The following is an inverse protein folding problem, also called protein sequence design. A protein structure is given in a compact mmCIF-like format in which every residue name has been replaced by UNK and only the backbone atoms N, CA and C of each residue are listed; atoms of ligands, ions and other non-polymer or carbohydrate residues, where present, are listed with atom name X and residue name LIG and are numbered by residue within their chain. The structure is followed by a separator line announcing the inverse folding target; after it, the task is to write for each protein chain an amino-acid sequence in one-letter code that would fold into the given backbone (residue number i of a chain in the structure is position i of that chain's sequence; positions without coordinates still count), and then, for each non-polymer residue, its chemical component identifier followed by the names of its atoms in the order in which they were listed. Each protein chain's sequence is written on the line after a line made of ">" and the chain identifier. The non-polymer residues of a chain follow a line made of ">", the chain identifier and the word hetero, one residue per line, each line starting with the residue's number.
data_IF_448630006852
#
_entry.id   IF_448630006852
#
_cell.length_a   1.000
_cell.length_b   1.000
_cell.length_c   1.000
_cell.angle_alpha   90.00
_cell.angle_beta   90.00
_cell.angle_gamma   90.00
#
_symmetry.space_group_name_H-M   'P 1'
#
loop_
_entity.id
_entity.type
_entity.pdbx_description
1 polymer ?
#
# COMPACT_ATOMS: atom_id res chain seq x y z
N UNK A 1 8.46 3.24 17.97
CA UNK A 1 8.37 4.80 17.77
C UNK A 1 6.63 4.89 17.59
N UNK A 2 6.84 5.95 18.78
CA UNK A 2 5.65 6.89 19.23
C UNK A 2 5.03 7.71 18.23
N UNK A 3 3.70 7.98 17.56
CA UNK A 3 3.41 8.81 16.60
C UNK A 3 2.65 8.80 17.01
N UNK A 4 1.89 10.73 16.78
CA UNK A 4 0.88 11.13 16.80
C UNK A 4 -0.30 10.65 15.75
N UNK A 5 -1.71 9.79 15.80
CA UNK A 5 -2.34 10.03 14.98
C UNK A 5 -3.55 10.73 15.06
N UNK A 6 -4.20 11.33 14.03
CA UNK A 6 -4.55 12.41 13.53
C UNK A 6 -6.17 12.02 13.28
N UNK A 7 -6.96 11.77 14.27
CA UNK A 7 -8.39 11.60 13.50
C UNK A 7 -9.11 12.64 13.38
N UNK A 8 -10.12 12.27 12.41
CA UNK A 8 -10.91 13.36 11.72
C UNK A 8 -12.28 14.17 12.58
N UNK A 9 -12.24 15.10 12.63
CA UNK A 9 -13.44 16.11 13.70
C UNK A 9 -14.48 14.97 13.91
N UNK A 10 -15.28 14.61 13.08
CA UNK A 10 -16.69 13.98 12.79
C UNK A 10 -16.62 12.60 13.72
N UNK A 11 -16.12 11.99 14.00
CA UNK A 11 -16.03 10.33 14.14
C UNK A 11 -15.67 10.45 16.02
N UNK A 12 -16.14 9.94 16.61
CA UNK A 12 -16.33 9.60 18.11
C UNK A 12 -16.71 8.01 18.03
N UNK A 13 -16.87 6.62 17.45
CA UNK A 13 -17.48 5.64 17.79
C UNK A 13 -15.67 5.01 17.90
N UNK A 14 -15.67 4.19 18.74
CA UNK A 14 -14.69 2.61 18.99
C UNK A 14 -14.66 1.69 17.78
N UNK A 15 -13.83 2.17 17.10
CA UNK A 15 -13.94 1.19 15.67
C UNK A 15 -12.97 0.11 16.05
N UNK A 16 -13.09 -1.24 15.84
CA UNK A 16 -12.29 -2.55 15.81
C UNK A 16 -11.83 -2.82 14.74
N UNK A 17 -10.56 -2.50 14.53
CA UNK A 17 -10.04 -2.69 13.24
C UNK A 17 -9.24 -3.92 13.00
N UNK A 18 -9.53 -4.93 11.98
CA UNK A 18 -8.68 -6.30 11.78
C UNK A 18 -8.40 -6.10 9.96
N UNK A 19 -7.06 -5.89 10.11
CA UNK A 19 -6.28 -4.97 8.99
C UNK A 19 -6.16 -6.41 7.69
N UNK A 20 -6.74 -7.72 7.55
CA UNK A 20 -6.58 -8.53 6.89
C UNK A 20 -8.24 -9.25 7.26
N UNK A 21 -8.47 -10.13 5.73
CA UNK A 21 -9.61 -10.46 5.65
C UNK A 21 -9.64 -11.66 6.66
N UNK A 22 -10.79 -11.96 6.48
CA UNK A 22 -11.06 -13.58 7.59
C UNK A 22 -10.72 -15.01 6.42
N UNK A 23 -9.69 -15.76 7.32
CA UNK A 23 -9.41 -17.02 6.09
C UNK A 23 -10.41 -18.03 5.85
N UNK A 24 -11.70 -17.69 6.20
CA UNK A 24 -12.79 -18.38 5.45
C UNK A 24 -13.07 -18.12 4.57
N UNK A 25 -12.96 -17.02 3.91
CA UNK A 25 -13.55 -15.90 2.66
C UNK A 25 -13.05 -16.05 1.59
N UNK A 26 -13.28 -16.41 0.52
CA UNK A 26 -12.54 -16.33 -0.92
C UNK A 26 -13.39 -15.81 -1.97
N UNK A 27 -12.26 -14.67 -2.31
CA UNK A 27 -12.30 -13.39 -3.00
C UNK A 27 -11.87 -14.17 -4.76
N UNK A 28 -13.12 -13.49 -5.63
CA UNK A 28 -12.68 -13.60 -7.05
C UNK A 28 -12.18 -11.83 -7.94
N UNK A 29 -11.82 -12.18 -8.64
CA UNK A 29 -11.06 -11.14 -9.47
C UNK A 29 -10.81 -11.29 -10.70
N UNK A 30 -11.00 -10.20 -11.60
CA UNK A 30 -10.48 -10.60 -13.12
C UNK A 30 -9.04 -9.01 -13.20
N UNK A 31 -8.51 -9.31 -13.75
CA UNK A 31 -7.13 -9.01 -14.35
C UNK A 31 -7.57 -7.98 -15.32
N UNK A 32 -7.32 -6.96 -15.56
CA UNK A 32 -8.01 -6.24 -17.02
C UNK A 32 -7.05 -6.11 -17.84
N UNK A 33 -5.58 -5.83 -17.25
CA UNK A 33 -4.38 -5.42 -17.99
C UNK A 33 -3.70 -4.44 -17.21
N UNK A 34 -4.09 -3.55 -16.31
CA UNK A 34 -3.63 -2.47 -15.24
C UNK A 34 -3.64 -3.15 -14.03
N UNK A 35 -4.87 -3.52 -13.35
CA UNK A 35 -5.57 -3.91 -12.31
C UNK A 35 -6.45 -5.05 -11.92
N UNK A 36 -6.88 -5.51 -10.66
CA UNK A 36 -7.33 -6.52 -10.59
C UNK A 36 -8.74 -6.24 -10.03
N UNK A 37 -10.45 -6.82 -10.68
CA UNK A 37 -11.17 -6.30 -10.41
C UNK A 37 -12.23 -6.90 -9.69
N UNK A 38 -12.48 -6.19 -8.74
CA UNK A 38 -13.79 -7.65 -7.79
C UNK A 38 -15.07 -6.66 -7.99
N UNK A 39 -16.39 -7.73 -8.79
CA UNK A 39 -17.68 -7.29 -9.66
C UNK A 39 -18.84 -7.54 -8.45
N UNK A 40 -18.17 -8.72 -7.54
CA UNK A 40 -19.34 -9.14 -7.05
C UNK A 40 -19.65 -7.89 -5.27
N UNK A 41 -20.85 -7.36 -4.80
CA UNK A 41 -21.11 -6.60 -4.06
C UNK A 41 -20.83 -6.96 -2.98
N UNK A 42 -21.25 -8.13 -2.26
CA UNK A 42 -20.56 -8.31 -0.65
C UNK A 42 -19.32 -8.91 -1.00
N UNK A 43 -18.48 -9.15 -1.75
CA UNK A 43 -17.10 -9.34 -1.88
C UNK A 43 -16.42 -7.92 -1.55
N UNK A 44 -16.94 -7.18 -2.41
CA UNK A 44 -16.59 -5.69 -2.57
C UNK A 44 -16.20 -5.44 -0.85
N UNK A 45 -17.61 -5.14 -0.08
CA UNK A 45 -17.86 -4.60 1.08
C UNK A 45 -16.76 -5.70 2.04
N UNK A 46 -16.79 -7.28 2.07
CA UNK A 46 -15.87 -7.86 3.15
C UNK A 46 -14.33 -7.02 2.69
N UNK A 47 -14.02 -7.24 1.54
CA UNK A 47 -12.66 -6.95 1.33
C UNK A 47 -12.29 -5.26 1.85
N UNK A 48 -13.42 -4.37 1.61
CA UNK A 48 -13.01 -2.84 2.04
C UNK A 48 -13.26 -2.47 3.37
N UNK A 49 -14.41 -3.74 4.33
CA UNK A 49 -14.63 -3.69 5.72
C UNK A 49 -13.35 -4.10 6.54
N UNK A 50 -12.47 -5.22 5.71
CA UNK A 50 -11.52 -6.02 6.46
C UNK A 50 -10.25 -5.91 6.07
N UNK A 51 -10.01 -4.67 5.69
CA UNK A 51 -8.24 -4.57 5.36
C UNK A 51 -8.41 -3.17 4.78
N UNK A 52 -9.74 -2.50 4.33
CA UNK A 52 -9.85 -0.68 3.82
C UNK A 52 -8.29 -1.94 2.31
N UNK A 53 -8.79 -3.02 1.86
CA UNK A 53 -8.22 -3.43 0.28
C UNK A 53 -9.11 -2.32 -1.01
N UNK A 54 -8.33 -2.33 -2.25
CA UNK A 54 -9.10 -1.80 -2.97
C UNK A 54 -9.54 -0.16 -3.80
N UNK A 55 -9.68 0.60 -4.17
CA UNK A 55 -10.94 1.44 -4.69
C UNK A 55 -11.62 1.41 -5.22
N UNK A 56 -13.04 1.69 -4.88
CA UNK A 56 -14.64 2.05 -5.71
C UNK A 56 -13.71 2.97 -7.34
N UNK A 57 -14.26 1.83 -8.18
CA UNK A 57 -13.97 2.25 -9.75
C UNK A 57 -15.32 3.59 -10.13
N UNK A 58 -15.84 4.14 -9.47
CA UNK A 58 -16.93 4.92 -9.52
C UNK A 58 -16.57 5.93 -8.25
N UNK A 59 -15.91 5.66 -7.40
CA UNK A 59 -15.82 6.93 -5.86
C UNK A 59 -14.35 6.94 -6.11
N UNK A 60 -13.83 8.26 -5.29
CA UNK A 60 -12.75 8.81 -4.92
C UNK A 60 -11.84 7.87 -4.12
N UNK A 61 -12.42 7.04 -3.24
CA UNK A 61 -11.93 6.51 -2.48
C UNK A 61 -13.15 4.90 -2.04
N UNK A 62 -13.77 4.71 -1.07
CA UNK A 62 -14.59 3.99 -0.99
C UNK A 62 -15.35 2.87 -1.49
N UNK A 63 -15.82 2.13 -1.81
CA UNK A 63 -16.84 1.34 -3.14
C UNK A 63 -18.53 1.89 -2.49
N UNK A 64 -18.74 3.05 -2.64
CA UNK A 64 -19.94 3.00 -1.96
C UNK A 64 -20.73 4.33 -2.97
N UNK A 65 -20.42 4.49 -4.35
CA UNK A 65 -21.10 5.14 -5.01
C UNK A 65 -22.56 4.64 -4.89
N UNK A 66 -23.27 3.80 -4.71
CA UNK A 66 -24.60 3.57 -4.39
C UNK A 66 -25.39 2.75 -5.93
N UNK A 67 -23.89 2.13 -7.24
CA UNK A 67 -24.23 2.05 -8.48
C UNK A 67 -24.21 0.65 -8.33
N UNK A 68 -24.65 0.01 -9.09
CA UNK A 68 -24.94 -1.71 -8.86
C UNK A 68 -23.58 -2.30 -10.23
N UNK A 69 -23.63 -1.80 -10.78
CA UNK A 69 -21.71 -1.83 -11.42
C UNK A 69 -20.89 -0.91 -10.80
N UNK A 70 -20.73 -0.46 -9.59
CA UNK A 70 -19.31 -0.31 -8.99
C UNK A 70 -18.31 -1.09 -8.89
N UNK A 71 -17.07 -1.53 -9.35
CA UNK A 71 -16.30 -2.46 -9.23
C UNK A 71 -15.10 -2.24 -8.14
N UNK A 72 -15.03 -3.08 -7.44
CA UNK A 72 -13.68 -2.87 -6.38
C UNK A 72 -12.11 -3.23 -6.99
N UNK A 73 -11.13 -2.20 -7.51
CA UNK A 73 -10.12 -1.90 -7.95
C UNK A 73 -8.75 -1.99 -6.97
N UNK A 74 -8.00 -3.33 -7.58
CA UNK A 74 -7.03 -3.43 -6.40
C UNK A 74 -5.73 -3.40 -7.18
N UNK A 75 -5.05 -2.93 -6.59
CA UNK A 75 -3.27 -2.50 -7.18
C UNK A 75 -2.72 -3.86 -7.13
N UNK A 76 -2.01 -3.70 -8.05
CA UNK A 76 -1.25 -5.14 -8.66
C UNK A 76 -0.73 -5.48 -6.96
N UNK A 77 0.14 -4.87 -5.88
CA UNK A 77 0.73 -5.65 -5.10
C UNK A 77 -0.54 -5.83 -3.43
N UNK A 78 -1.52 -4.71 -3.68
CA UNK A 78 -2.66 -5.67 -3.32
C UNK A 78 -3.10 -7.18 -3.47
N UNK A 79 -3.80 -7.04 -4.69
CA UNK A 79 -3.82 -8.31 -5.54
C UNK A 79 -3.11 -9.41 -5.10
N UNK A 80 -1.49 -9.30 -5.51
CA UNK A 80 -0.66 -10.39 -5.02
C UNK A 80 -0.50 -10.53 -3.53
N UNK A 81 -0.78 -10.12 -2.86
CA UNK A 81 -0.81 -10.44 -1.58
C UNK A 81 -2.12 -11.17 -1.16
N UNK A 82 -2.93 -10.65 -1.53
CA UNK A 82 -4.23 -11.03 -1.27
C UNK A 82 -4.51 -12.53 -2.08
N UNK A 83 -4.11 -13.15 -2.70
CA UNK A 83 -3.85 -13.97 -4.14
C UNK A 83 -3.10 -14.75 -2.83
N UNK A 84 -1.76 -14.68 -3.43
CA UNK A 84 -0.62 -15.56 -2.93
C UNK A 84 -0.12 -15.66 -1.52
N UNK A 85 -0.27 -14.96 -0.71
CA UNK A 85 -0.02 -14.67 0.14
C UNK A 85 -1.11 -14.87 1.65
N UNK A 86 -2.02 -14.18 1.19
CA UNK A 86 -3.23 -14.93 2.41
C UNK A 86 -4.00 -16.02 1.73
N UNK A 87 -3.95 -16.51 0.33
CA UNK A 87 -4.88 -17.51 -0.17
C UNK A 87 -6.21 -17.05 -0.03
N UNK A 88 -6.89 -15.84 -0.46
CA UNK A 88 -8.03 -15.91 -0.27
C UNK A 88 -8.62 -14.64 -1.44
N UNK A 89 -7.69 -14.61 -2.49
CA UNK A 89 -8.00 -14.05 -3.82
C UNK A 89 -7.63 -15.39 -4.89
N UNK A 90 -8.57 -15.44 -5.64
CA UNK A 90 -8.44 -16.08 -7.05
C UNK A 90 -8.62 -14.70 -8.58
N UNK A 91 -7.33 -14.79 -8.97
CA UNK A 91 -7.50 -13.91 -9.90
C UNK A 91 -7.43 -14.82 -11.44
N UNK A 92 -8.06 -14.60 -12.10
CA UNK A 92 -8.13 -14.90 -13.50
C UNK A 92 -8.06 -13.80 -14.65
N UNK A 93 -7.33 -14.11 -15.60
CA UNK A 93 -7.41 -13.33 -16.80
C UNK A 93 -8.75 -13.28 -17.55
N UNK A 94 -8.37 -12.22 -18.81
CA UNK A 94 -9.80 -11.53 -19.25
C UNK A 94 -10.77 -13.00 -20.00
N UNK A 95 -9.71 -13.83 -20.34
CA UNK A 95 -10.35 -15.19 -20.75
C UNK A 95 -11.17 -16.48 -19.70
N UNK A 96 -10.36 -15.58 -18.46
CA UNK A 96 -11.81 -16.61 -17.47
C UNK A 96 -10.65 -17.69 -16.44
N UNK A 97 -9.16 -17.66 -17.59
CA UNK A 97 -8.12 -18.65 -17.09
C UNK A 97 -7.32 -18.02 -15.52
N UNK A 98 -7.46 -18.87 -14.83
CA UNK A 98 -6.85 -18.50 -13.53
C UNK A 98 -5.31 -18.20 -13.67
N UNK A 99 -4.95 -17.47 -12.86
CA UNK A 99 -3.33 -16.85 -13.03
C UNK A 99 -2.62 -17.79 -11.90
N UNK A 100 -1.31 -18.47 -12.17
CA UNK A 100 -0.67 -18.84 -11.32
C UNK A 100 0.11 -17.30 -11.02
N UNK A 101 1.13 -17.65 -10.08
CA UNK A 101 2.33 -16.53 -9.43
C UNK A 101 3.31 -16.26 -10.51
N UNK A 102 3.85 -17.13 -11.56
CA UNK A 102 4.64 -17.20 -12.63
C UNK A 102 4.03 -15.90 -13.50
N UNK A 103 2.85 -16.23 -14.11
CA UNK A 103 1.87 -15.81 -14.97
C UNK A 103 1.40 -14.21 -14.57
N UNK A 104 0.86 -13.92 -13.50
CA UNK A 104 0.94 -12.90 -12.42
C UNK A 104 2.20 -11.66 -12.57
N UNK A 105 3.06 -12.58 -12.41
CA UNK A 105 4.42 -11.56 -11.65
C UNK A 105 4.91 -11.06 -13.00
N UNK A 106 4.89 -11.78 -14.00
CA UNK A 106 5.18 -11.55 -15.47
C UNK A 106 4.29 -10.55 -16.10
N UNK A 107 3.12 -10.56 -15.77
CA UNK A 107 2.24 -9.21 -16.18
C UNK A 107 2.33 -7.73 -15.07
N UNK A 108 2.58 -7.99 -14.13
CA UNK A 108 3.07 -7.38 -13.18
C UNK A 108 4.38 -6.37 -13.52
N UNK A 109 5.01 -7.37 -13.68
CA UNK A 109 6.88 -6.53 -13.93
C UNK A 109 6.53 -5.73 -15.42
N UNK A 110 5.92 -6.23 -16.16
CA UNK A 110 5.80 -5.50 -17.31
C UNK A 110 5.00 -4.10 -17.54
N UNK A 111 4.18 -3.91 -16.34
CA UNK A 111 3.74 -2.71 -15.87
C UNK A 111 4.34 -1.72 -14.99
N UNK A 112 5.54 -2.37 -14.41
CA UNK A 112 6.20 -1.90 -13.16
C UNK A 112 7.66 -2.95 -12.96
N UNK A 113 8.32 -2.43 -13.67
CA UNK A 113 9.96 -2.93 -13.18
C UNK A 113 10.58 -3.06 -11.87
N UNK A 114 9.14 -1.98 -11.47
CA UNK A 114 10.54 -2.09 -9.83
C UNK A 114 8.87 -3.43 -8.80
N UNK A 115 8.25 -3.92 -9.77
CA UNK A 115 7.20 -4.25 -8.63
C UNK A 115 7.66 -5.66 -7.78
N UNK A 116 8.68 -6.00 -7.84
CA UNK A 116 9.29 -6.60 -6.67
C UNK A 116 9.55 -5.77 -5.27
N UNK A 117 10.22 -4.59 -6.06
CA UNK A 117 10.33 -3.84 -4.73
C UNK A 117 9.49 -3.44 -3.73
N UNK A 118 8.30 -2.88 -4.66
CA UNK A 118 6.81 -2.94 -4.13
C UNK A 118 6.13 -3.11 -3.77
N UNK A 119 6.06 -4.80 -4.29
CA UNK A 119 5.91 -6.02 -3.14
C UNK A 119 6.43 -6.10 -1.82
N UNK A 120 7.71 -6.55 -1.70
CA UNK A 120 8.05 -6.36 -0.75
C UNK A 120 7.56 -5.01 0.56
N UNK A 121 8.30 -4.34 -0.36
CA UNK A 121 7.59 -3.24 0.90
C UNK A 121 5.84 -3.37 1.56
N UNK A 122 5.20 -3.55 0.22
CA UNK A 122 4.16 -3.42 0.76
C UNK A 122 3.65 -4.68 1.90
N UNK A 123 4.37 -5.99 1.56
CA UNK A 123 4.60 -6.97 2.88
C UNK A 123 5.20 -6.16 4.13
N UNK A 124 5.90 -5.86 3.99
CA UNK A 124 6.59 -4.86 4.79
C UNK A 124 5.70 -4.28 6.16
N UNK A 125 4.94 -3.20 5.06
CA UNK A 125 3.64 -2.22 6.38
C UNK A 125 2.71 -3.08 6.39
N UNK A 126 2.31 -4.25 5.90
CA UNK A 126 1.28 -5.24 6.23
C UNK A 126 1.34 -6.01 7.23
N UNK A 127 3.04 -6.52 7.68
CA UNK A 127 3.85 -7.18 8.70
C UNK A 127 3.08 -6.33 9.79
N UNK A 128 3.48 -4.97 9.40
CA UNK A 128 3.53 -4.09 10.58
C UNK A 128 1.88 -3.52 11.00
N UNK A 129 1.11 -4.40 10.49
CA UNK A 129 -0.20 -3.78 10.54
C UNK A 129 -0.96 -2.24 9.70
N UNK A 130 0.11 -2.43 8.77
CA UNK A 130 -0.60 -0.24 7.96
C UNK A 130 -1.61 -0.87 7.12
N UNK A 131 -2.80 -0.04 7.17
CA UNK A 131 -3.31 0.02 6.51
C UNK A 131 -2.50 0.67 4.58
N UNK A 132 -2.90 0.33 4.22
CA UNK A 132 -2.02 0.76 2.39
C UNK A 132 -3.52 1.29 1.45
N UNK A 133 -2.69 2.63 1.03
CA UNK A 133 -3.38 3.00 -0.11
C UNK A 133 -2.62 3.93 -1.18
N UNK A 134 -2.43 3.48 -2.04
CA UNK A 134 -2.32 4.36 -3.62
C UNK A 134 -1.64 5.75 -2.89
N UNK A 135 -0.05 6.28 -3.11
CA UNK A 135 0.28 7.33 -2.83
C UNK A 135 0.88 8.55 -3.95
N UNK A 136 -0.08 7.75 -5.14
CA UNK A 136 0.24 8.98 -6.18
C UNK A 136 -0.18 10.17 -6.20
N UNK A 137 -0.95 10.26 -5.54
CA UNK A 137 -2.25 12.05 -5.17
C UNK A 137 -1.35 12.72 -4.71
N UNK A 138 -0.24 12.30 -4.01
CA UNK A 138 0.99 13.19 -2.92
C UNK A 138 2.43 12.71 -3.72
N UNK A 139 2.42 12.25 -4.59
CA UNK A 139 3.55 12.20 -5.47
C UNK A 139 4.98 11.18 -4.79
N UNK A 140 4.41 9.99 -4.26
CA UNK A 140 4.23 8.82 -3.26
C UNK A 140 4.44 7.41 -3.91
N UNK A 141 4.54 6.44 -3.44
CA UNK A 141 4.19 4.68 -3.84
C UNK A 141 3.15 4.48 -2.72
N UNK A 142 3.50 4.75 -1.65
CA UNK A 142 1.72 4.26 -0.79
C UNK A 142 1.51 5.57 0.55
N UNK A 143 0.37 5.49 0.79
CA UNK A 143 -0.34 6.19 1.81
C UNK A 143 -0.41 4.79 3.02
N UNK A 144 0.02 5.12 4.19
CA UNK A 144 -0.17 4.55 5.26
C UNK A 144 -1.35 4.54 6.01
N UNK A 145 -1.99 4.37 7.05
CA UNK A 145 -3.26 4.85 8.16
C UNK A 145 -2.73 3.38 9.10
N UNK A 146 -2.50 4.09 9.96
CA UNK A 146 -3.00 3.29 11.38
C UNK A 146 -4.36 2.48 11.50
N UNK A 147 -4.89 3.09 11.11
CA UNK A 147 -6.85 2.42 11.05
C UNK A 147 -7.22 2.88 9.67
N UNK A 148 -8.37 2.42 9.03
CA UNK A 148 -9.30 2.98 8.07
C UNK A 148 -8.67 4.55 7.93
N UNK A 149 -8.49 4.27 6.30
CA UNK A 149 -8.62 6.20 5.87
C UNK A 149 -10.09 7.13 5.95
N UNK A 150 -11.35 6.21 6.15
CA UNK A 150 -12.73 6.61 6.38
C UNK A 150 -12.47 7.41 7.79
N UNK A 151 -11.54 7.21 8.81
CA UNK A 151 -11.90 7.90 9.91
C UNK A 151 -10.14 8.80 10.15
N UNK A 152 -9.31 8.29 9.98
CA UNK A 152 -7.65 9.46 10.24
C UNK A 152 -7.11 9.11 8.99
N UNK A 153 -5.98 10.79 9.52
CA UNK A 153 -5.66 10.61 8.22
C UNK A 153 -4.19 9.82 8.37
N UNK A 154 -3.89 9.80 6.66
CA UNK A 154 -1.89 9.13 6.63
C UNK A 154 -1.25 9.69 7.81
N UNK A 155 -0.64 8.36 8.22
CA UNK A 155 0.24 8.81 9.08
C UNK A 155 1.92 8.93 8.02
N UNK A 156 2.03 8.25 7.21
CA UNK A 156 3.10 8.40 6.53
C UNK A 156 2.70 8.57 5.12
N UNK A 157 3.40 9.76 3.64
CA UNK A 157 3.37 9.60 2.41
C UNK A 157 4.66 8.26 2.75
N UNK A 158 4.45 7.14 1.86
CA UNK A 158 5.75 5.82 1.78
C UNK A 158 6.41 6.09 0.35
N UNK A 159 7.83 6.20 0.57
CA UNK A 159 8.56 5.94 -1.08
C UNK A 159 9.22 4.97 -0.80
N UNK A 160 9.40 4.44 -2.10
CA UNK A 160 10.25 2.95 -2.04
C UNK A 160 11.70 3.45 -2.61
N UNK A 161 12.33 2.75 -2.33
CA UNK A 161 13.89 3.10 -3.50
C UNK A 161 14.88 2.05 -3.12
N UNK A 162 15.92 1.68 -3.95
CA UNK A 162 16.49 0.89 -3.67
C UNK A 162 18.22 1.51 -3.53
N UNK A 163 18.96 0.51 -2.96
CA UNK A 163 20.44 1.15 -2.76
C UNK A 163 20.57 2.37 -3.55
N UNK A 164 21.21 1.60 -4.77
CA UNK A 164 21.32 2.79 -6.33
C UNK A 164 20.97 4.36 -6.26
N UNK A 165 19.26 4.03 -5.89
CA UNK A 165 17.93 5.30 -5.91
C UNK A 165 18.74 6.09 -4.64
N UNK A 166 18.51 5.73 -3.25
CA UNK A 166 19.28 6.10 -2.64
C UNK A 166 20.13 6.83 -2.42
N UNK A 167 21.37 7.11 -2.97
CA UNK A 167 22.81 7.12 -3.45
C UNK A 167 22.74 8.27 -4.60
N UNK A 168 21.70 8.35 -4.86
CA UNK A 168 21.55 9.36 -6.37
C UNK A 168 20.64 10.32 -6.90
N UNK A 169 19.51 9.94 -6.25
CA UNK A 169 17.98 10.26 -6.67
C UNK A 169 17.31 11.27 -5.55
N UNK A 170 17.25 10.53 -4.61
CA UNK A 170 16.10 11.21 -3.53
C UNK A 170 17.00 12.27 -2.61
N UNK A 171 17.95 12.59 -2.33
CA UNK A 171 18.57 13.64 -1.68
C UNK A 171 18.94 15.11 -2.76
N UNK A 172 18.06 14.86 -4.17
CA UNK A 172 17.94 16.29 -4.66
C UNK A 172 16.73 16.29 -4.82
N UNK A 173 15.26 15.74 -4.40
CA UNK A 173 14.10 15.89 -4.85
C UNK A 173 13.22 15.86 -3.56
N UNK A 174 14.28 15.12 -2.50
CA UNK A 174 13.45 15.12 -0.78
C UNK A 174 13.06 16.57 -0.42
N UNK A 175 13.45 17.44 -0.59
CA UNK A 175 12.88 18.94 -0.28
C UNK A 175 11.56 19.03 -1.12
N UNK A 176 11.36 18.82 -2.52
CA UNK A 176 10.52 19.11 -3.32
C UNK A 176 8.97 18.10 -2.54
N UNK A 177 9.42 16.84 -2.63
CA UNK A 177 8.88 15.94 -1.12
C UNK A 177 8.24 16.00 -0.27
N UNK A 178 8.87 16.30 0.76
CA UNK A 178 8.84 17.45 1.89
C UNK A 178 7.83 18.38 2.14
N UNK A 179 7.82 19.02 1.22
CA UNK A 179 6.90 20.18 0.65
C UNK A 179 5.67 19.48 0.92
N UNK A 180 5.35 18.68 -0.40
CA UNK A 180 4.08 18.08 -0.69
C UNK A 180 3.63 17.70 0.81
N UNK A 181 4.51 16.38 1.29
CA UNK A 181 4.10 15.60 2.53
C UNK A 181 3.58 16.96 3.70
N UNK A 182 4.74 17.77 3.91
CA UNK A 182 4.29 19.02 4.69
C UNK A 182 2.72 19.98 4.42
N UNK A 183 2.35 20.28 3.96
CA UNK A 183 0.95 20.52 2.95
C UNK A 183 -0.25 20.07 3.09
N UNK A 184 0.52 18.93 3.33
CA UNK A 184 -0.69 17.84 3.51
C UNK A 184 -0.58 16.67 4.85
N UNK A 185 0.22 17.47 5.92
CA UNK A 185 0.19 17.26 7.12
C UNK A 185 0.74 15.37 7.41
N UNK A 186 1.77 15.16 6.55
CA UNK A 186 2.18 13.91 6.60
C UNK A 186 3.73 13.90 6.78
N UNK A 187 3.99 12.91 7.53
CA UNK A 187 5.49 12.93 7.83
C UNK A 187 6.23 11.92 6.36
N UNK A 188 7.17 11.85 5.48
CA UNK A 188 8.02 11.16 5.02
C UNK A 188 8.21 9.99 5.53
N UNK A 189 8.03 8.17 5.10
CA UNK A 189 8.56 7.47 5.60
C UNK A 189 9.32 6.78 4.21
N UNK A 190 10.61 6.71 4.16
CA UNK A 190 12.03 5.77 3.32
C UNK A 190 11.86 4.50 3.52
N UNK A 191 11.74 4.08 2.25
CA UNK A 191 11.59 2.16 2.31
C UNK A 191 12.69 2.11 1.50
N UNK A 192 13.84 1.75 2.04
CA UNK A 192 14.93 1.51 1.05
C UNK A 192 15.13 -0.11 1.21
N UNK A 193 14.99 -0.86 -0.03
CA UNK A 193 14.90 -2.06 -0.12
C UNK A 193 16.03 -2.78 -0.66
N UNK A 194 16.69 -4.05 -0.28
CA UNK A 194 18.28 -4.33 -0.73
C UNK A 194 17.82 -5.01 -1.34
N UNK A 195 17.56 -5.04 -3.25
CA UNK A 195 17.82 -6.51 -3.69
C UNK A 195 18.74 -6.66 -4.53
N UNK A 196 19.55 -7.65 -4.85
CA UNK A 196 20.23 -8.95 -5.38
C UNK A 196 20.05 -8.29 -7.00
N UNK A 197 20.75 -7.35 -7.40
CA UNK A 197 20.66 -6.87 -9.14
C UNK A 197 20.84 -8.21 -9.68
N UNK A 198 20.09 -8.62 -10.78
CA UNK A 198 20.05 -9.49 -12.18
C UNK A 198 20.13 -10.51 -11.83
N UNK A 199 18.06 -11.29 -10.76
CA UNK A 199 17.63 -12.38 -10.96
C UNK A 199 16.28 -12.19 -11.03
N UNK A 200 15.93 -11.71 -11.63
CA UNK A 200 14.20 -11.98 -12.04
C UNK A 200 14.02 -13.56 -11.55
N UNK A 201 14.85 -14.67 -12.07
CA UNK A 201 14.46 -15.54 -11.60
C UNK A 201 14.66 -16.09 -10.12
N UNK A 202 15.11 -15.23 -9.29
CA UNK A 202 14.96 -15.61 -7.86
C UNK A 202 13.93 -15.45 -7.55
N UNK A 203 12.77 -14.90 -7.75
CA UNK A 203 11.42 -14.24 -6.97
C UNK A 203 10.35 -15.65 -7.95
N UNK A 204 10.66 -16.60 -8.67
CA UNK A 204 10.06 -17.17 -9.19
C UNK A 204 8.43 -18.43 -8.23
N UNK A 205 9.33 -17.83 -6.75
CA UNK A 205 8.52 -17.93 -5.60
C UNK A 205 8.03 -17.35 -4.82
N UNK A 206 6.35 -17.00 -4.42
CA UNK A 206 6.15 -16.09 -3.43
C UNK A 206 6.63 -15.42 -1.50
N UNK A 207 7.03 -17.12 -1.43
CA UNK A 207 7.82 -17.30 -0.64
C UNK A 207 9.53 -16.55 -1.08
N UNK A 208 10.12 -16.51 -2.04
CA UNK A 208 11.59 -15.87 -1.85
C UNK A 208 11.63 -14.12 -1.57
N UNK A 209 10.51 -13.52 -1.77
CA UNK A 209 10.38 -12.27 -0.98
C UNK A 209 10.95 -11.47 -0.13
N UNK A 210 10.80 -13.16 1.43
CA UNK A 210 10.95 -13.12 2.50
C UNK A 210 12.56 -12.72 2.30
N UNK A 211 13.21 -13.04 2.10
CA UNK A 211 14.66 -12.56 2.08
C UNK A 211 15.12 -11.45 1.44
N UNK A 212 14.27 -10.85 1.08
CA UNK A 212 14.78 -9.24 0.86
C UNK A 212 14.62 -8.16 2.39
N UNK A 213 15.88 -7.53 2.90
CA UNK A 213 16.39 -7.03 3.60
C UNK A 213 15.17 -5.07 3.58
N UNK A 214 14.85 -4.74 4.49
CA UNK A 214 14.09 -3.55 4.23
C UNK A 214 14.71 -2.33 5.41
N UNK A 215 15.32 -1.34 4.86
CA UNK A 215 15.55 -0.70 6.00
C UNK A 215 14.61 0.87 5.55
N UNK A 216 14.19 0.77 7.09
CA UNK A 216 13.22 2.19 7.29
C UNK A 216 13.68 3.51 7.76
N UNK A 217 13.38 4.37 7.15
CA UNK A 217 13.82 5.94 7.31
C UNK A 217 13.05 7.20 7.21
N UNK A 218 12.83 7.79 8.50
CA UNK A 218 11.46 8.50 8.87
C UNK A 218 12.08 9.81 8.29
N UNK A 219 11.52 10.48 7.79
CA UNK A 219 12.18 12.29 7.63
C UNK A 219 11.34 12.77 7.80
N UNK A 220 11.63 13.71 8.86
CA UNK A 220 10.62 14.96 9.51
C UNK A 220 11.55 15.85 9.55
N UNK A 221 11.05 17.22 9.38
CA UNK A 221 11.54 18.49 10.00
C UNK A 221 11.98 18.84 11.23
N UNK A 222 12.73 19.34 11.51
CA UNK A 222 13.72 19.32 12.99
C UNK A 222 12.54 20.54 13.19
N UNK A 223 11.56 20.31 14.32
CA UNK A 223 10.60 21.81 14.73
C UNK A 223 11.43 22.72 15.77
N UNK A 224 12.34 23.63 15.54
CA UNK A 224 12.90 24.55 15.74
C UNK A 224 12.08 25.29 17.15
N UNK A 225 10.98 25.57 17.18
CA UNK A 225 10.16 26.23 18.04
C UNK A 225 9.50 25.09 19.04
N UNK A 226 9.47 23.73 18.70
CA UNK A 226 8.91 22.68 19.89
C UNK A 226 10.55 22.36 20.96
N UNK A 227 11.36 22.09 19.91
CA UNK A 227 13.22 22.11 20.95
C UNK A 227 13.03 22.97 21.96
N UNK A 228 12.95 24.51 21.20
CA UNK A 228 13.29 25.45 22.24
C UNK A 228 12.29 25.28 23.64
N UNK A 229 11.18 25.56 23.19
CA UNK A 229 9.93 25.48 23.87
C UNK A 229 10.07 24.42 25.16
N UNK A 230 10.60 23.09 24.84
CA UNK A 230 11.44 22.13 25.89
C UNK A 230 12.58 22.33 26.36
N UNK A 231 13.33 23.13 26.67
CA UNK A 231 14.55 23.82 26.71
C UNK A 231 14.13 24.64 27.56
N UNK A 232 12.88 25.66 27.98
CA UNK A 232 12.58 26.73 28.74
C UNK A 232 11.86 26.14 29.93
N UNK A 233 11.61 24.79 30.24
CA UNK A 233 10.84 23.67 30.77
C UNK A 233 12.19 23.24 32.45
#
# INVERSE_FOLDING_TARGET
>A
MQFSLKRKPNFHGKFNFEPFPKRDLRFEGIYNGITVEVSDPTQIKALYENGCYGKGSKSRGAPDSGDADEKLLLGLEEAAFLAFYLESLIIKDTTGQQMNWTDYLQVALQLNERFIEHLAAYLYLKSKNWVIKSGIKFGGNFLIYKHSPLYYHAAFLVIIQTLVESELYIPKNLQGLQRVAETSDKDVLLLTVFTSSGLNAFYDMPASLGTLTINETVVRRFNYTAFVQSKQK
#
